data_IF_232733859408
#
_entry.id   IF_232733859408
#
_cell.length_a   1.000
_cell.length_b   1.000
_cell.length_c   1.000
_cell.angle_alpha   90.00
_cell.angle_beta   90.00
_cell.angle_gamma   90.00
#
_symmetry.space_group_name_H-M   'P 1'
#
loop_
_entity.id
_entity.type
_entity.pdbx_description
1 polymer ?
#
# COMPACT_ATOMS: atom_id res chain seq x y z
N UNK A 1 -28.31 -14.93 9.75
CA UNK A 1 -27.40 -13.71 9.26
C UNK A 1 -26.80 -14.17 8.37
N UNK A 2 -26.78 -14.04 6.91
CA UNK A 2 -26.17 -14.09 6.02
C UNK A 2 -24.48 -12.90 6.27
N UNK A 3 -23.05 -13.33 6.51
CA UNK A 3 -22.50 -12.68 6.37
C UNK A 3 -22.01 -12.23 4.87
N UNK A 4 -21.65 -10.79 4.97
CA UNK A 4 -21.51 -10.49 3.54
C UNK A 4 -20.13 -10.84 3.08
N UNK A 5 -19.61 -11.36 2.06
CA UNK A 5 -17.95 -11.88 1.83
C UNK A 5 -17.25 -11.29 1.80
N UNK A 6 -16.48 -11.55 3.23
CA UNK A 6 -15.28 -10.94 3.82
C UNK A 6 -14.11 -11.31 2.89
N UNK A 7 -12.88 -10.51 3.20
CA UNK A 7 -11.29 -10.44 2.82
C UNK A 7 -11.17 -11.79 1.93
N UNK A 8 -11.23 -13.18 2.81
CA UNK A 8 -10.67 -13.91 2.35
C UNK A 8 -11.29 -14.08 0.89
N UNK A 9 -12.65 -14.13 0.80
CA UNK A 9 -13.26 -14.23 -0.73
C UNK A 9 -12.57 -13.55 -1.93
N UNK A 10 -12.35 -11.95 -1.28
CA UNK A 10 -11.35 -11.49 -2.42
C UNK A 10 -10.07 -12.38 -2.38
N UNK A 11 -9.34 -12.29 -1.71
CA UNK A 11 -7.97 -13.43 -1.91
C UNK A 11 -8.34 -14.84 -2.72
N UNK A 12 -9.02 -15.27 -2.21
CA UNK A 12 -9.83 -16.35 -3.35
C UNK A 12 -10.12 -16.10 -4.63
N UNK A 13 -10.76 -15.39 -5.00
CA UNK A 13 -11.02 -14.73 -6.10
C UNK A 13 -10.07 -14.17 -7.29
N UNK A 14 -8.93 -13.46 -6.31
CA UNK A 14 -8.19 -12.56 -7.02
C UNK A 14 -6.97 -13.84 -6.84
N UNK A 15 -6.57 -14.74 -6.28
CA UNK A 15 -5.76 -15.79 -6.21
C UNK A 15 -4.49 -15.44 -5.79
N UNK A 16 -4.77 -14.66 -4.23
CA UNK A 16 -3.56 -14.67 -3.55
C UNK A 16 -3.99 -15.54 -2.01
N UNK A 17 -4.70 -16.04 -1.93
CA UNK A 17 -5.31 -16.89 -0.45
C UNK A 17 -4.17 -17.65 0.23
N UNK A 18 -3.30 -18.28 -0.87
CA UNK A 18 -1.97 -18.97 -0.36
C UNK A 18 -0.90 -17.78 -0.81
N UNK A 19 -0.92 -16.64 -0.49
CA UNK A 19 0.05 -15.80 -0.90
C UNK A 19 0.31 -14.63 0.54
N UNK A 20 1.32 -15.59 1.17
CA UNK A 20 1.32 -14.84 2.58
C UNK A 20 2.10 -13.13 2.46
N UNK A 21 3.04 -13.20 1.47
CA UNK A 21 3.57 -12.42 1.08
C UNK A 21 2.87 -11.18 0.02
N UNK A 22 2.17 -11.39 -0.57
CA UNK A 22 1.00 -10.16 -0.84
C UNK A 22 0.03 -9.99 0.10
N UNK A 23 -0.56 -10.88 0.99
CA UNK A 23 -1.47 -10.79 1.88
C UNK A 23 -1.63 -9.86 2.76
N UNK A 24 0.72 -9.92 3.32
CA UNK A 24 1.01 -8.55 4.07
C UNK A 24 1.05 -7.37 3.49
N UNK A 25 1.00 -7.47 1.93
CA UNK A 25 1.50 -5.98 1.78
C UNK A 25 0.12 -5.46 1.76
N UNK A 26 -0.72 -6.47 1.55
CA UNK A 26 -2.12 -5.61 1.51
C UNK A 26 -2.79 -5.26 2.50
N UNK A 27 -2.35 -6.10 3.70
CA UNK A 27 -2.75 -5.56 5.26
C UNK A 27 -2.08 -4.33 5.92
N UNK A 28 -0.56 -4.19 5.40
CA UNK A 28 0.01 -2.59 5.69
C UNK A 28 -0.31 -1.95 5.15
N UNK A 29 -0.56 -1.66 3.41
CA UNK A 29 -1.34 -0.74 2.64
C UNK A 29 -2.68 -0.04 3.29
N UNK A 30 -3.53 -1.26 3.91
CA UNK A 30 -4.72 -0.45 4.54
C UNK A 30 -4.55 0.24 5.79
N UNK A 31 -3.71 -0.81 6.74
CA UNK A 31 -2.93 -0.20 7.43
C UNK A 31 -2.70 1.82 7.57
N UNK A 32 -1.91 2.15 6.83
CA UNK A 32 -1.16 3.20 6.38
C UNK A 32 -2.49 4.30 5.89
N UNK A 33 -3.57 3.41 4.91
CA UNK A 33 -4.24 3.61 4.27
C UNK A 33 -5.43 4.83 5.69
N UNK A 34 -5.67 3.72 6.35
CA UNK A 34 -6.85 4.35 7.11
C UNK A 34 -6.33 4.67 8.78
N UNK A 35 -5.48 4.35 8.98
CA UNK A 35 -4.51 5.42 9.79
C UNK A 35 -3.97 6.62 8.96
N UNK A 36 -2.44 6.89 8.81
CA UNK A 36 -2.04 8.19 8.19
C UNK A 36 -2.62 8.74 7.71
N UNK A 37 -2.74 7.78 6.32
CA UNK A 37 -3.39 8.65 5.35
C UNK A 37 -4.99 9.40 5.29
N UNK A 38 -5.66 8.94 5.92
CA UNK A 38 -7.01 9.14 6.52
C UNK A 38 -6.92 10.01 7.30
N UNK A 39 -6.09 10.48 8.20
CA UNK A 39 -5.74 11.44 9.29
C UNK A 39 -5.47 12.97 8.71
N UNK A 40 -4.14 12.04 7.16
CA UNK A 40 -3.94 14.02 6.66
C UNK A 40 -5.19 14.24 5.76
N UNK A 41 -6.08 13.48 4.99
CA UNK A 41 -7.06 14.14 4.12
C UNK A 41 -7.98 14.84 5.11
N UNK A 42 -8.22 14.04 6.21
CA UNK A 42 -9.23 15.20 7.36
C UNK A 42 -8.71 16.05 7.68
N UNK A 43 -7.21 16.19 8.01
CA UNK A 43 -6.37 17.67 8.40
C UNK A 43 -6.36 18.70 6.96
N UNK A 44 -7.19 18.09 5.88
CA UNK A 44 -6.84 18.76 4.50
C UNK A 44 -5.51 19.23 3.85
N UNK A 45 -4.39 18.13 4.58
CA UNK A 45 -2.84 18.05 3.53
C UNK A 45 -3.00 17.89 2.34
N UNK A 46 -3.77 17.03 2.48
CA UNK A 46 -3.86 15.88 0.97
C UNK A 46 -4.50 17.17 -0.01
N UNK A 47 -5.18 18.52 0.34
CA UNK A 47 -5.87 18.86 -1.12
C UNK A 47 -4.95 20.21 -1.13
N UNK A 48 -3.38 19.90 -1.21
CA UNK A 48 -2.51 20.99 -1.61
C UNK A 48 -1.41 20.16 -2.77
N UNK A 49 -0.72 20.79 -3.53
CA UNK A 49 0.68 20.02 -4.04
C UNK A 49 1.74 20.44 -2.94
N UNK A 50 1.82 20.96 -2.46
CA UNK A 50 3.17 21.56 -1.39
C UNK A 50 3.12 19.97 -0.38
N UNK A 51 4.74 19.42 -0.26
CA UNK A 51 5.18 18.53 0.00
C UNK A 51 5.20 18.85 1.84
N UNK A 52 4.38 19.09 2.58
CA UNK A 52 3.95 19.16 3.91
C UNK A 52 5.16 18.38 4.60
N UNK A 53 5.37 18.72 5.91
CA UNK A 53 6.02 18.08 7.07
C UNK A 53 5.17 16.57 7.31
N UNK A 54 3.36 16.65 7.41
CA UNK A 54 2.83 15.16 7.49
C UNK A 54 2.63 14.54 6.32
N UNK A 55 2.47 14.69 5.32
CA UNK A 55 3.47 14.13 4.23
C UNK A 55 4.81 13.82 3.88
N UNK A 56 5.64 14.40 4.15
CA UNK A 56 6.78 13.65 4.98
C UNK A 56 6.89 12.09 5.69
N UNK A 57 5.96 11.93 6.47
CA UNK A 57 5.55 11.07 7.30
C UNK A 57 5.14 9.98 6.52
N UNK A 58 4.80 10.10 5.44
CA UNK A 58 4.42 9.08 4.29
C UNK A 58 5.62 7.61 4.42
N UNK A 59 6.91 8.12 3.92
CA UNK A 59 7.61 7.38 3.40
C UNK A 59 8.09 6.71 5.02
N UNK A 60 8.14 6.96 6.09
CA UNK A 60 8.72 5.87 7.07
C UNK A 60 7.25 4.93 7.60
N UNK A 61 6.22 5.64 6.94
CA UNK A 61 5.03 4.69 7.04
C UNK A 61 4.83 3.85 6.35
N UNK A 62 5.43 3.67 5.09
CA UNK A 62 5.61 2.93 3.98
C UNK A 62 6.55 1.98 3.99
N UNK A 63 8.02 2.21 4.68
CA UNK A 63 8.46 1.51 5.23
C UNK A 63 8.24 0.16 6.35
N UNK A 64 7.87 1.49 7.22
CA UNK A 64 7.62 0.18 8.24
C UNK A 64 6.54 -0.48 8.27
N UNK A 65 5.17 -0.70 6.93
CA UNK A 65 4.65 -1.03 6.93
C UNK A 65 4.89 -2.46 5.41
N UNK A 66 5.99 -2.01 5.43
CA UNK A 66 6.50 -3.11 3.83
C UNK A 66 6.05 -3.13 2.75
N UNK A 67 5.60 -1.37 2.20
CA UNK A 67 5.09 -1.22 1.22
C UNK A 67 6.31 -0.97 0.21
N UNK A 68 7.43 -0.23 0.92
CA UNK A 68 8.07 0.01 -0.07
C UNK A 68 9.06 -1.40 0.01
N UNK A 69 9.06 -2.12 0.59
CA UNK A 69 9.66 -3.44 0.89
C UNK A 69 8.93 -4.41 -0.62
N UNK A 70 7.76 -4.49 -1.06
CA UNK A 70 6.98 -4.44 -1.42
C UNK A 70 7.29 -4.34 -2.92
N UNK A 71 8.28 -3.51 -3.38
CA UNK A 71 8.57 -3.07 -4.77
C UNK A 71 9.76 -3.41 -4.85
N UNK A 72 10.60 -3.31 -4.24
CA UNK A 72 12.12 -3.73 -4.08
C UNK A 72 12.70 -5.26 -4.33
N UNK A 73 13.92 -5.24 -5.22
CA UNK A 73 13.97 -6.62 -5.70
C UNK A 73 14.77 -7.23 -3.63
N UNK A 74 14.80 -8.80 -4.26
CA UNK A 74 14.91 -9.49 -2.68
C UNK A 74 16.23 -9.39 -2.28
N UNK A 75 17.23 -8.75 -3.57
CA UNK A 75 18.60 -8.83 -2.65
C UNK A 75 18.64 -7.20 -2.39
N UNK A 76 18.02 -6.76 -2.17
CA UNK A 76 17.74 -4.89 -1.60
C UNK A 76 17.15 -5.23 -0.81
N UNK A 77 16.40 -6.27 0.01
CA UNK A 77 15.71 -6.39 0.75
C UNK A 77 14.19 -6.39 0.41
N UNK A 78 13.66 -6.62 -0.25
CA UNK A 78 12.35 -6.96 -1.20
C UNK A 78 11.92 -8.45 -0.17
N UNK A 79 10.77 -8.29 -0.56
CA UNK A 79 9.99 -9.30 0.25
C UNK A 79 8.69 -10.34 -0.51
N UNK A 80 8.42 -9.44 -2.20
CA UNK A 80 8.09 -10.74 -2.98
C UNK A 80 9.13 -11.17 -4.22
N UNK A 81 8.68 -12.26 -3.67
CA UNK A 81 9.84 -13.01 -5.14
C UNK A 81 9.33 -13.49 -6.36
N UNK A 82 9.72 -12.84 -7.59
CA UNK A 82 8.92 -13.22 -8.92
C UNK A 82 8.78 -11.89 -9.09
N UNK A 83 7.96 -11.93 -10.28
CA UNK A 83 6.72 -10.47 -10.71
C UNK A 83 6.12 -10.10 -9.59
N UNK A 84 6.08 -8.87 -9.42
CA UNK A 84 5.50 -7.83 -8.27
C UNK A 84 4.61 -6.93 -8.76
N UNK A 85 4.16 -7.03 -9.94
CA UNK A 85 3.07 -5.88 -10.48
C UNK A 85 1.69 -6.68 -9.81
N UNK A 86 1.39 -7.79 -9.66
CA UNK A 86 -0.08 -7.69 -9.15
C UNK A 86 0.18 -7.31 -7.64
N UNK A 87 1.29 -7.57 -6.58
CA UNK A 87 1.16 -7.15 -5.50
C UNK A 87 1.28 -5.37 -5.30
N UNK A 88 1.86 -4.90 -6.31
CA UNK A 88 1.88 -3.47 -6.22
C UNK A 88 0.48 -2.67 -6.47
N UNK A 89 -0.37 -3.88 -7.84
CA UNK A 89 -1.50 -3.28 -7.92
C UNK A 89 -2.32 -3.14 -7.04
N UNK A 90 -2.30 -4.27 -5.92
CA UNK A 90 -3.01 -4.16 -4.70
C UNK A 90 -2.58 -3.16 -3.92
N UNK A 91 -1.58 -2.72 -3.43
CA UNK A 91 -0.86 -2.07 -2.72
C UNK A 91 -1.38 -0.98 -3.07
N UNK A 92 -1.14 -0.38 -4.64
CA UNK A 92 -2.41 0.94 -4.97
C UNK A 92 -3.50 0.84 -5.01
N UNK A 93 -4.13 0.27 -5.38
CA UNK A 93 -5.70 -0.24 -4.99
C UNK A 93 -6.04 0.30 -3.55
N UNK A 94 -5.90 -0.30 -2.79
CA UNK A 94 -5.70 -0.55 -1.21
C UNK A 94 -5.87 0.99 -0.82
N UNK A 95 -4.62 1.85 -1.29
CA UNK A 95 -4.03 3.50 -1.00
C UNK A 95 -5.42 3.97 -1.48
N UNK A 96 -5.51 3.78 -2.79
CA UNK A 96 -6.32 4.89 -3.74
C UNK A 96 -7.79 5.28 -3.28
N UNK A 97 -8.22 3.89 -2.54
CA UNK A 97 -9.39 4.33 -1.46
C UNK A 97 -9.41 5.15 -1.04
N UNK A 98 -8.21 5.94 -0.15
CA UNK A 98 -8.60 6.75 0.57
C UNK A 98 -7.76 7.93 -0.05
N UNK A 99 -6.35 8.05 -1.17
CA UNK A 99 -6.34 9.09 -1.37
C UNK A 99 -5.35 8.42 -2.45
N UNK A 100 -6.11 8.90 -3.78
CA UNK A 100 -4.96 8.90 -5.08
C UNK A 100 -3.18 9.87 -4.68
N UNK A 101 -3.17 10.81 -4.18
CA UNK A 101 -2.10 11.21 -3.98
C UNK A 101 -1.08 11.08 -3.52
N UNK A 102 -1.46 9.78 -2.31
CA UNK A 102 -0.56 9.12 -1.59
C UNK A 102 -0.22 7.85 -2.21
N UNK A 103 -1.34 6.82 -3.04
CA UNK A 103 -0.88 6.03 -3.98
C UNK A 103 0.04 6.11 -5.18
N UNK A 104 0.11 7.40 -5.57
CA UNK A 104 1.24 7.86 -6.54
C UNK A 104 2.65 8.12 -5.85
N UNK A 105 2.61 8.66 -4.72
CA UNK A 105 3.81 8.60 -3.87
C UNK A 105 4.36 7.54 -3.50
N UNK A 106 3.54 6.51 -3.23
CA UNK A 106 4.08 5.13 -2.99
C UNK A 106 4.42 4.16 -4.26
N UNK A 107 4.02 4.64 -5.46
CA UNK A 107 4.26 3.74 -6.47
C UNK A 107 5.59 4.41 -7.11
N UNK A 108 6.01 5.83 -7.03
CA UNK A 108 7.07 6.72 -7.68
C UNK A 108 8.13 6.25 -6.43
N UNK A 109 8.20 5.77 -5.11
CA UNK A 109 9.07 5.44 -4.71
C UNK A 109 9.57 3.83 -4.95
N UNK A 110 8.95 3.14 -5.70
CA UNK A 110 9.13 2.05 -6.04
C UNK A 110 9.80 2.21 -7.68
N UNK A 111 9.39 3.28 -8.55
CA UNK A 111 10.02 3.16 -9.84
C UNK A 111 11.82 4.07 -9.62
N UNK A 112 11.81 4.75 -8.74
CA UNK A 112 12.76 5.34 -8.07
C UNK A 112 14.05 4.45 -7.76
N UNK A 113 13.73 3.45 -7.42
CA UNK A 113 14.63 2.07 -6.91
C UNK A 113 14.62 1.18 -7.33
N UNK A 114 13.95 0.96 -8.38
CA UNK A 114 13.67 -0.43 -9.39
C UNK A 114 14.82 0.25 -10.87
#
# INVERSE_FOLDING_TARGET
>A
MKMLPGDEIRQIMWRYADRYDIQMAVMGSRSVARGLIARLVADGERNTHEWTAGKNELYQAFDESGITAAGLDMEYGGIIEGPRNFALGLVAFELAWVDGGATTTSLINNLALG
#
